data_IF_418452767784
#
_entry.id   IF_418452767784
#
_cell.length_a   1.000
_cell.length_b   1.000
_cell.length_c   1.000
_cell.angle_alpha   90.00
_cell.angle_beta   90.00
_cell.angle_gamma   90.00
#
_symmetry.space_group_name_H-M   'P 1'
#
loop_
_entity.id
_entity.type
_entity.pdbx_description
1 polymer ?
#
# COMPACT_ATOMS: atom_id res chain seq x y z
N UNK A 1 -23.71 -23.36 8.39
CA UNK A 1 -23.74 -23.29 6.78
C UNK A 1 -23.14 -22.33 6.82
N UNK A 2 -21.69 -22.51 6.36
CA UNK A 2 -20.99 -21.03 6.00
C UNK A 2 -21.92 -20.60 5.19
N UNK A 3 -21.70 -19.25 5.64
CA UNK A 3 -22.31 -18.35 4.57
C UNK A 3 -21.81 -18.39 3.06
N UNK A 4 -22.64 -18.72 2.07
CA UNK A 4 -22.14 -18.56 0.72
C UNK A 4 -21.55 -17.44 0.40
N UNK A 5 -19.99 -16.69 0.02
CA UNK A 5 -19.96 -15.11 -0.20
C UNK A 5 -21.09 -14.80 -1.16
N UNK A 6 -21.50 -13.66 -1.39
CA UNK A 6 -21.71 -13.21 -2.54
C UNK A 6 -20.86 -12.80 -2.83
N UNK A 7 -20.30 -13.23 -3.91
CA UNK A 7 -19.44 -12.14 -4.76
C UNK A 7 -20.14 -11.17 -5.57
N UNK A 8 -21.50 -11.10 -6.03
CA UNK A 8 -21.94 -10.11 -6.55
C UNK A 8 -21.30 -8.55 -5.68
N UNK A 9 -21.82 -8.71 -4.76
CA UNK A 9 -21.51 -7.98 -3.06
C UNK A 9 -20.51 -7.36 -3.02
N UNK A 10 -19.78 -8.39 -3.01
CA UNK A 10 -18.46 -8.20 -2.84
C UNK A 10 -17.51 -7.58 -4.24
N UNK A 11 -17.72 -7.74 -5.07
CA UNK A 11 -17.77 -7.04 -6.42
C UNK A 11 -17.92 -5.53 -6.11
N UNK A 12 -18.79 -5.69 -5.87
CA UNK A 12 -19.38 -3.80 -5.74
C UNK A 12 -18.64 -3.25 -4.41
N UNK A 13 -18.37 -3.96 -3.68
CA UNK A 13 -17.61 -3.54 -2.78
C UNK A 13 -16.47 -2.90 -2.99
N UNK A 14 -15.53 -3.78 -3.48
CA UNK A 14 -13.90 -3.88 -4.30
C UNK A 14 -14.22 -3.12 -4.67
N UNK A 15 -14.97 -2.63 -5.79
CA UNK A 15 -15.20 -1.40 -7.04
C UNK A 15 -15.38 0.10 -6.08
N UNK A 16 -16.09 0.48 -5.08
CA UNK A 16 -16.67 1.18 -4.19
C UNK A 16 -15.43 1.75 -3.48
N UNK A 17 -14.91 0.70 -3.00
CA UNK A 17 -13.64 0.96 -1.62
C UNK A 17 -11.98 0.91 -3.02
N UNK A 18 -12.06 0.36 -4.09
CA UNK A 18 -10.98 0.72 -4.63
C UNK A 18 -11.10 2.14 -4.92
N UNK A 19 -12.21 2.86 -5.87
CA UNK A 19 -12.58 4.43 -6.51
C UNK A 19 -12.38 4.88 -5.05
N UNK A 20 -13.23 5.10 -4.15
CA UNK A 20 -12.99 6.12 -2.97
C UNK A 20 -12.20 6.22 -1.90
N UNK A 21 -11.53 5.13 -1.62
CA UNK A 21 -10.05 5.18 -0.57
C UNK A 21 -8.59 4.53 -1.45
N UNK A 22 -8.63 3.45 -1.79
CA UNK A 22 -7.82 2.69 -2.64
C UNK A 22 -6.34 3.84 -3.13
N UNK A 23 -7.52 4.00 -4.55
CA UNK A 23 -7.04 4.58 -5.53
C UNK A 23 -6.54 6.42 -5.17
N UNK A 24 -7.15 6.93 -4.53
CA UNK A 24 -6.52 8.55 -4.48
C UNK A 24 -4.93 8.02 -2.91
N UNK A 25 -5.22 6.95 -2.48
CA UNK A 25 -4.17 6.66 -1.53
C UNK A 25 -2.84 6.11 -2.01
N UNK A 26 -3.56 5.24 -3.22
CA UNK A 26 -2.09 4.67 -4.30
C UNK A 26 -1.47 6.11 -5.19
N UNK A 27 -2.49 6.60 -5.46
CA UNK A 27 -2.09 8.32 -6.11
C UNK A 27 -0.41 9.02 -5.34
N UNK A 28 -1.44 9.34 -3.84
CA UNK A 28 -0.70 10.14 -2.83
C UNK A 28 0.71 9.38 -2.79
N UNK A 29 0.85 7.56 -2.60
CA UNK A 29 1.78 6.69 -2.69
C UNK A 29 3.30 7.53 -3.65
N UNK A 30 2.53 7.04 -5.00
CA UNK A 30 3.22 7.36 -6.87
C UNK A 30 3.84 8.36 -6.90
N UNK A 31 3.54 9.88 -5.78
CA UNK A 31 4.15 11.00 -6.16
C UNK A 31 5.77 10.88 -4.79
N UNK A 32 4.86 10.23 -4.29
CA UNK A 32 6.36 10.33 -3.28
C UNK A 32 7.71 9.25 -3.98
N UNK A 33 8.91 9.88 -4.25
CA UNK A 33 9.89 9.64 -5.24
C UNK A 33 10.84 8.37 -3.88
N UNK A 34 9.81 7.56 -3.54
CA UNK A 34 10.75 6.46 -2.75
C UNK A 34 11.61 5.34 -3.60
N UNK A 35 12.35 5.75 -3.58
CA UNK A 35 13.69 4.57 -4.08
C UNK A 35 13.91 4.09 -3.54
N UNK A 36 14.47 2.87 -3.92
CA UNK A 36 14.75 1.43 -3.14
C UNK A 36 16.31 1.64 -3.02
N UNK A 37 16.95 1.60 -1.92
CA UNK A 37 18.26 1.71 -1.39
C UNK A 37 18.95 1.84 -2.54
N UNK A 38 19.34 0.87 -3.20
CA UNK A 38 19.74 0.20 -4.26
C UNK A 38 19.79 1.59 -5.61
N UNK A 39 19.08 2.12 -5.30
CA UNK A 39 19.24 3.37 -6.71
C UNK A 39 19.30 4.96 -5.77
N UNK A 40 19.32 4.71 -4.78
CA UNK A 40 19.43 5.90 -4.01
C UNK A 40 20.21 6.00 -3.06
N UNK A 41 21.52 6.59 -2.39
CA UNK A 41 22.51 6.48 -1.47
C UNK A 41 21.92 7.13 -0.82
N UNK A 42 21.14 8.39 -1.09
CA UNK A 42 20.83 9.37 0.61
C UNK A 42 19.29 8.82 0.70
N UNK A 43 19.12 7.97 0.78
CA UNK A 43 17.48 7.35 0.44
C UNK A 43 16.68 7.67 2.70
N UNK A 44 18.49 7.34 3.69
CA UNK A 44 17.77 7.47 4.50
C UNK A 44 17.90 9.53 5.17
N UNK A 45 18.72 9.98 4.18
CA UNK A 45 18.96 12.05 4.31
C UNK A 45 17.68 12.49 3.84
N UNK A 46 16.86 11.96 2.65
CA UNK A 46 15.81 12.53 2.19
C UNK A 46 14.48 12.12 2.39
N UNK A 47 14.59 11.04 3.34
CA UNK A 47 13.30 10.65 4.06
C UNK A 47 11.90 10.10 3.28
N UNK A 48 12.14 9.65 2.20
CA UNK A 48 11.03 9.79 1.35
C UNK A 48 10.57 8.22 1.70
N UNK A 49 11.56 7.13 1.90
CA UNK A 49 10.85 6.10 1.98
C UNK A 49 10.08 5.72 3.47
N UNK A 50 10.32 7.24 4.61
CA UNK A 50 9.69 7.31 5.54
C UNK A 50 8.38 8.14 5.30
N UNK A 51 8.23 8.56 4.31
CA UNK A 51 7.15 9.42 4.01
C UNK A 51 6.11 8.50 3.29
N UNK A 52 6.36 7.51 2.34
CA UNK A 52 6.14 6.14 2.18
C UNK A 52 5.13 5.52 2.94
N UNK A 53 6.05 5.50 4.12
CA UNK A 53 5.69 4.48 5.17
C UNK A 53 4.79 4.82 6.12
N UNK A 54 4.78 6.30 6.06
CA UNK A 54 3.57 7.05 6.99
C UNK A 54 2.65 7.21 6.35
N UNK A 55 2.58 7.30 5.40
CA UNK A 55 0.92 7.40 3.99
C UNK A 55 0.94 6.16 3.95
N UNK A 56 1.42 4.64 4.09
CA UNK A 56 0.74 3.72 4.04
C UNK A 56 -0.05 3.16 5.73
N UNK A 57 0.56 3.57 6.54
CA UNK A 57 -0.33 3.71 8.31
C UNK A 57 -1.34 4.64 8.28
N UNK A 58 -1.22 5.78 7.84
CA UNK A 58 -2.33 6.62 7.38
C UNK A 58 -3.73 6.33 7.34
N UNK A 59 -3.25 5.34 6.03
CA UNK A 59 -4.61 4.70 5.30
C UNK A 59 -5.37 3.68 6.04
N UNK A 60 -3.86 2.81 6.38
CA UNK A 60 -4.43 1.47 6.79
C UNK A 60 -4.75 1.79 8.17
N UNK A 61 -4.81 2.87 9.14
CA UNK A 61 -5.41 3.04 10.27
C UNK A 61 -7.12 3.66 10.39
N UNK A 62 -7.04 4.04 8.85
CA UNK A 62 -8.33 4.85 8.42
C UNK A 62 -9.43 3.53 8.22
N UNK A 63 -9.22 2.74 8.22
CA UNK A 63 -9.67 1.42 7.39
C UNK A 63 -10.43 0.55 9.04
N UNK A 64 -11.99 0.86 8.70
CA UNK A 64 -12.58 0.10 10.07
C UNK A 64 -12.81 -1.51 10.26
N UNK A 65 -11.46 -1.47 10.51
CA UNK A 65 -10.77 -3.21 10.66
C UNK A 65 -11.27 -3.63 12.33
N UNK A 66 -11.49 -4.54 12.81
CA UNK A 66 -10.87 -4.84 14.00
C UNK A 66 -10.08 -5.83 13.96
N UNK A 67 -9.25 -5.79 15.13
CA UNK A 67 -8.05 -6.77 15.25
C UNK A 67 -6.86 -6.17 14.33
N UNK A 68 -6.89 -4.90 14.00
CA UNK A 68 -6.14 -4.66 13.01
C UNK A 68 -5.12 -3.75 13.83
N UNK A 69 -3.45 -3.96 13.99
CA UNK A 69 -2.25 -3.40 14.68
C UNK A 69 -1.20 -3.25 13.46
N UNK A 70 -0.45 -1.85 13.45
CA UNK A 70 0.01 -1.36 12.18
C UNK A 70 1.40 -1.56 13.18
N UNK A 71 2.71 -1.85 12.95
CA UNK A 71 4.15 -1.56 13.60
C UNK A 71 4.89 -1.67 12.24
N UNK A 72 6.31 -0.82 12.97
CA UNK A 72 7.23 0.07 12.06
C UNK A 72 8.53 -0.68 12.75
N UNK A 73 8.87 -1.60 12.10
CA UNK A 73 10.63 -1.98 12.37
C UNK A 73 11.42 -1.29 11.90
N UNK A 74 12.59 -0.74 12.56
CA UNK A 74 13.84 -0.35 11.93
C UNK A 74 15.15 -0.72 12.55
N UNK A 75 15.92 -0.98 11.51
CA UNK A 75 17.75 -1.13 12.02
C UNK A 75 18.46 -0.47 11.04
N UNK A 76 19.32 -0.03 11.53
CA UNK A 76 20.35 0.84 11.01
C UNK A 76 20.90 0.38 9.90
N UNK A 77 21.61 1.35 8.66
CA UNK A 77 21.18 0.87 7.41
C UNK A 77 20.28 -0.05 6.73
N UNK A 78 18.94 -0.58 6.94
CA UNK A 78 18.23 -1.25 6.44
C UNK A 78 16.94 -0.48 6.23
N UNK A 79 16.18 -0.60 5.13
CA UNK A 79 14.93 0.56 4.95
C UNK A 79 13.88 -0.28 5.62
N UNK A 80 12.98 0.61 6.20
CA UNK A 80 11.82 -0.03 7.33
C UNK A 80 11.25 -0.88 7.03
N UNK A 81 10.54 -1.71 7.67
CA UNK A 81 9.78 -2.82 7.56
C UNK A 81 8.51 -2.55 8.27
N UNK A 82 7.38 -2.19 7.56
CA UNK A 82 6.05 -2.13 7.47
C UNK A 82 5.44 -2.98 7.70
N UNK A 83 4.63 -3.63 9.45
CA UNK A 83 4.23 -5.18 9.73
C UNK A 83 2.74 -4.48 10.00
N UNK A 84 1.62 -5.28 8.90
CA UNK A 84 -0.20 -5.28 8.82
C UNK A 84 -0.20 -6.40 9.07
N UNK A 85 -1.18 -6.27 10.76
CA UNK A 85 -1.87 -7.53 11.06
C UNK A 85 -2.90 -7.73 11.18
N UNK A 86 -3.79 -8.11 11.03
CA UNK A 86 -5.22 -7.99 11.47
C UNK A 86 -5.66 -9.62 11.80
N UNK A 87 -6.07 -9.95 13.05
CA UNK A 87 -6.77 -11.03 13.66
C UNK A 87 -8.19 -11.35 12.98
N UNK A 88 -7.71 -12.61 12.51
CA UNK A 88 -8.93 -13.31 12.48
C UNK A 88 -9.80 -13.93 13.50
N UNK A 89 -10.93 -14.68 13.20
CA UNK A 89 -11.58 -15.64 14.29
C UNK A 89 -11.55 -17.22 14.06
N UNK A 90 -10.32 -17.66 12.90
CA UNK A 90 -10.25 -19.03 12.92
C UNK A 90 -8.78 -19.06 12.91
N UNK A 91 -8.32 -20.23 13.17
CA UNK A 91 -7.08 -20.90 13.14
C UNK A 91 -6.93 -20.66 11.82
N UNK A 92 -4.98 -20.67 12.03
CA UNK A 92 -4.14 -19.97 10.92
C UNK A 92 -3.65 -19.05 10.33
N UNK A 93 -2.48 -18.79 9.70
CA UNK A 93 -2.19 -17.55 8.98
C UNK A 93 -1.71 -17.31 7.91
N UNK A 94 -2.51 -16.29 7.01
CA UNK A 94 -2.04 -16.23 5.97
C UNK A 94 -1.41 -15.06 5.76
N UNK A 95 0.47 -14.83 5.09
CA UNK A 95 1.35 -14.22 5.14
C UNK A 95 1.20 -13.30 3.48
N UNK A 96 0.91 -12.22 3.21
CA UNK A 96 1.34 -11.37 2.34
C UNK A 96 2.37 -10.40 2.30
N UNK A 97 3.53 -10.93 1.65
CA UNK A 97 4.51 -10.37 1.20
C UNK A 97 4.84 -9.38 -0.14
N UNK A 98 5.09 -7.69 -0.24
CA UNK A 98 4.95 -6.67 -0.37
C UNK A 98 6.24 -5.83 -0.24
N UNK A 99 6.87 -4.77 -1.76
CA UNK A 99 7.02 -3.92 -1.49
C UNK A 99 6.73 -2.19 -1.25
N UNK A 100 7.09 -1.60 -0.60
CA UNK A 100 6.96 -0.11 -0.54
C UNK A 100 8.61 0.89 -1.60
N UNK A 101 9.61 0.49 -1.65
CA UNK A 101 10.42 1.30 -2.15
C UNK A 101 10.22 0.91 -3.60
N UNK A 102 10.57 2.00 -4.63
CA UNK A 102 10.31 2.22 -6.03
C UNK A 102 11.44 2.22 -7.00
N UNK A 103 11.30 1.85 -7.82
CA UNK A 103 12.52 1.79 -8.89
C UNK A 103 12.53 2.90 -9.99
N UNK A 104 13.62 3.47 -10.80
CA UNK A 104 13.54 5.02 -11.25
C UNK A 104 12.31 4.69 -12.18
N UNK A 105 11.87 5.80 -12.08
CA UNK A 105 11.24 5.70 -13.27
C UNK A 105 11.29 5.24 -14.81
N UNK A 106 10.66 4.25 -15.37
CA UNK A 106 10.87 4.19 -16.61
C UNK A 106 10.87 5.59 -18.02
N UNK A 107 11.61 5.48 -18.81
CA UNK A 107 11.28 6.86 -19.88
C UNK A 107 9.94 6.77 -20.37
N UNK A 108 9.28 6.60 -19.93
CA UNK A 108 7.79 7.05 -20.28
C UNK A 108 7.44 8.31 -19.59
N UNK A 109 7.46 9.12 -20.51
CA UNK A 109 6.93 10.58 -20.44
C UNK A 109 5.49 10.64 -19.67
N UNK A 110 5.59 11.02 -18.67
CA UNK A 110 4.33 11.65 -17.69
C UNK A 110 3.46 10.37 -17.05
N UNK A 111 3.60 9.86 -16.76
CA UNK A 111 2.85 8.46 -16.04
C UNK A 111 2.22 9.38 -14.79
N UNK A 112 1.14 9.99 -15.13
CA UNK A 112 0.28 10.56 -13.90
C UNK A 112 0.13 9.79 -13.27
N UNK A 113 -1.36 10.36 -12.24
CA UNK A 113 -2.24 8.96 -11.58
C UNK A 113 -2.94 8.60 -12.65
N UNK A 114 -3.46 10.06 -13.01
CA UNK A 114 -4.96 10.06 -13.75
C UNK A 114 -4.77 9.11 -14.94
N UNK A 115 -3.41 8.80 -15.61
CA UNK A 115 -3.04 7.91 -16.41
C UNK A 115 -3.16 6.42 -16.13
N UNK A 116 -3.35 5.96 -14.61
CA UNK A 116 -3.37 4.65 -14.03
C UNK A 116 -4.89 4.57 -13.34
N UNK A 117 -5.41 5.62 -13.45
CA UNK A 117 -7.11 5.83 -12.93
C UNK A 117 -7.67 5.40 -14.68
N UNK A 118 -7.13 5.79 -15.70
CA UNK A 118 -7.91 5.77 -17.40
C UNK A 118 -7.38 4.37 -17.41
N UNK A 119 -6.75 3.33 -17.29
CA UNK A 119 -6.05 2.28 -17.51
C UNK A 119 -6.54 1.02 -17.01
N UNK A 120 -7.44 1.48 -15.95
CA UNK A 120 -8.34 0.19 -15.10
C UNK A 120 -9.29 0.07 -15.82
N UNK A 121 -10.15 1.86 -16.36
CA UNK A 121 -11.53 1.31 -16.36
C UNK A 121 -11.95 1.02 -17.82
N UNK A 122 -10.25 0.33 -18.59
CA UNK A 122 -10.91 -0.50 -20.08
C UNK A 122 -10.84 -1.43 -20.25
#
# INVERSE_FOLDING_TARGET
MPNSLDLDKLSDFVEEWWDKSALPSLCEFVEIPALSPSFDSEWEANGYLDAAVNTFIAWTRSLPLKGLTVSVHRLKNRSPLLLIKIEGDEDGEVLFYSHLDKQPEADIHGASCALLATSLTS
#
